data_IF_840242479938
#
_entry.id   IF_840242479938
#
_cell.length_a   1.000
_cell.length_b   1.000
_cell.length_c   1.000
_cell.angle_alpha   90.00
_cell.angle_beta   90.00
_cell.angle_gamma   90.00
#
_symmetry.space_group_name_H-M   'P 1'
#
loop_
_entity.id
_entity.type
_entity.pdbx_description
1 polymer ?
#
# COMPACT_ATOMS: atom_id res chain seq x y z
N UNK A 1 -24.16 -2.34 4.78
CA UNK A 1 -23.58 -3.58 4.05
C UNK A 1 -22.96 -3.19 2.85
N UNK A 2 -21.69 -3.08 2.16
CA UNK A 2 -21.17 -2.85 1.46
C UNK A 2 -21.38 -4.65 0.68
N UNK A 3 -21.26 -4.80 -0.67
CA UNK A 3 -21.44 -5.90 -1.07
C UNK A 3 -19.55 -6.60 -1.47
N UNK A 4 -19.16 -7.48 -1.17
CA UNK A 4 -17.76 -7.89 -1.29
C UNK A 4 -17.66 -8.46 -2.54
N UNK A 5 -16.37 -7.74 -3.25
CA UNK A 5 -16.39 -8.16 -4.80
C UNK A 5 -15.80 -9.48 -4.57
N UNK A 6 -16.57 -10.18 -5.20
CA UNK A 6 -16.30 -11.66 -5.49
C UNK A 6 -14.84 -11.83 -5.88
N UNK A 7 -14.37 -11.17 -6.72
CA UNK A 7 -13.08 -11.49 -7.36
C UNK A 7 -12.13 -11.33 -6.37
N UNK A 8 -11.92 -10.36 -5.18
CA UNK A 8 -11.10 -10.12 -4.43
C UNK A 8 -11.30 -11.20 -3.88
N UNK A 9 -12.38 -12.01 -3.19
CA UNK A 9 -12.83 -13.25 -2.68
C UNK A 9 -12.29 -14.43 -2.89
N UNK A 10 -12.23 -14.83 -4.26
CA UNK A 10 -11.83 -15.70 -5.01
C UNK A 10 -10.31 -15.89 -4.99
N UNK A 11 -9.50 -14.62 -5.17
CA UNK A 11 -8.36 -14.18 -5.19
C UNK A 11 -7.35 -14.69 -3.78
N UNK A 12 -8.61 -14.42 -2.79
CA UNK A 12 -7.80 -14.43 -1.53
C UNK A 12 -7.79 -16.23 -1.02
N UNK A 13 -9.06 -17.01 -1.37
CA UNK A 13 -8.82 -18.41 -1.61
C UNK A 13 -8.22 -18.98 -2.17
N UNK A 14 -7.73 -18.16 -3.20
CA UNK A 14 -6.59 -18.82 -4.21
C UNK A 14 -5.43 -18.65 -4.29
N UNK A 15 -4.73 -17.78 -2.72
CA UNK A 15 -3.50 -17.08 -2.50
C UNK A 15 -3.63 -18.50 -0.87
N UNK A 16 -4.70 -18.46 -0.22
CA UNK A 16 -4.73 -19.45 0.64
C UNK A 16 -4.31 -19.12 2.13
N UNK A 17 -3.28 -20.15 2.23
CA UNK A 17 -3.16 -19.81 3.76
C UNK A 17 -1.23 -18.94 3.98
N UNK A 18 -1.25 -18.77 2.63
CA UNK A 18 0.35 -18.25 2.46
C UNK A 18 0.09 -16.09 2.28
N UNK A 19 -1.68 -16.01 2.08
CA UNK A 19 -1.66 -14.55 2.48
C UNK A 19 -1.80 -14.31 4.02
N UNK A 20 -1.16 -13.14 4.29
CA UNK A 20 -1.38 -12.70 5.64
C UNK A 20 -2.53 -11.66 5.77
N UNK A 21 -2.87 -11.39 6.92
CA UNK A 21 -3.80 -10.24 6.99
C UNK A 21 -3.60 -9.30 6.14
N UNK A 22 -2.25 -8.29 6.64
CA UNK A 22 -1.92 -7.27 5.86
C UNK A 22 -2.47 -7.38 4.03
N UNK A 23 -2.06 -8.33 3.71
CA UNK A 23 -1.63 -8.71 2.21
C UNK A 23 -3.72 -9.25 1.98
N UNK A 24 -4.21 -9.34 2.96
CA UNK A 24 -5.59 -9.06 2.85
C UNK A 24 -6.30 -7.94 2.76
N UNK A 25 -5.69 -7.13 3.76
CA UNK A 25 -6.27 -5.69 3.71
C UNK A 25 -5.70 -5.15 2.43
N UNK A 26 -4.59 -4.82 1.97
CA UNK A 26 -3.76 -4.36 0.61
C UNK A 26 -4.60 -5.02 -0.15
N UNK A 27 -5.27 -5.82 -0.72
CA UNK A 27 -5.97 -6.48 -1.81
C UNK A 27 -7.62 -6.08 -1.87
N UNK A 28 -7.90 -6.17 -0.53
CA UNK A 28 -9.05 -5.05 -0.33
C UNK A 28 -9.20 -3.69 -0.58
N UNK A 29 -8.58 -3.02 0.03
CA UNK A 29 -7.95 -1.63 -0.10
C UNK A 29 -8.35 -0.98 -1.73
N UNK A 30 -7.12 -1.84 -2.22
CA UNK A 30 -6.99 -1.67 -3.83
C UNK A 30 -8.53 -1.83 -4.38
N UNK A 31 -9.59 -2.63 -4.07
CA UNK A 31 -10.52 -2.65 -5.16
C UNK A 31 -11.89 -1.68 -4.67
N UNK A 32 -11.42 -0.77 -3.58
CA UNK A 32 -12.43 0.14 -2.69
C UNK A 32 -11.84 1.54 -2.99
N UNK A 33 -13.03 2.41 -3.06
CA UNK A 33 -13.13 4.02 -3.33
C UNK A 33 -12.71 4.70 -2.02
N UNK A 34 -11.63 5.57 -2.02
CA UNK A 34 -11.50 6.32 -1.23
C UNK A 34 -10.18 6.10 -0.47
N UNK A 35 -9.83 6.95 0.60
CA UNK A 35 -8.39 6.73 1.81
C UNK A 35 -9.22 5.17 2.40
N UNK A 36 -8.26 4.39 2.39
CA UNK A 36 -8.62 3.14 2.99
C UNK A 36 -10.07 2.49 3.25
N UNK A 37 -10.04 1.58 4.24
CA UNK A 37 -11.47 1.08 3.59
C UNK A 37 -12.57 0.87 4.83
N UNK A 38 -13.91 0.87 4.83
CA UNK A 38 -14.76 1.69 5.57
C UNK A 38 -14.85 -0.19 6.69
N UNK A 39 -14.58 -0.16 7.94
CA UNK A 39 -14.42 -0.98 8.44
C UNK A 39 -15.81 -1.79 8.70
N UNK A 40 -16.94 -1.84 8.07
CA UNK A 40 -18.25 -2.76 7.88
C UNK A 40 -18.06 -3.50 6.61
N UNK A 41 -17.12 -2.96 5.65
CA UNK A 41 -16.48 -3.27 4.51
C UNK A 41 -15.66 -4.48 4.90
N UNK A 42 -14.47 -4.44 5.46
CA UNK A 42 -13.93 -5.44 6.16
C UNK A 42 -14.30 -6.51 6.77
N UNK A 43 -15.70 -6.40 7.49
CA UNK A 43 -16.65 -7.57 7.97
C UNK A 43 -17.22 -7.90 7.10
N UNK A 44 -17.94 -7.86 6.00
CA UNK A 44 -18.43 -8.30 4.72
C UNK A 44 -17.75 -9.10 3.74
N UNK A 45 -16.15 -8.59 3.84
CA UNK A 45 -14.74 -9.82 3.30
C UNK A 45 -15.20 -10.86 4.47
N UNK A 46 -14.56 -10.90 5.31
CA UNK A 46 -14.80 -11.66 6.52
C UNK A 46 -15.68 -12.71 7.00
N UNK A 47 -16.95 -12.09 6.93
CA UNK A 47 -18.11 -13.11 6.75
C UNK A 47 -18.08 -13.67 5.15
N UNK A 48 -17.99 -13.61 3.99
CA UNK A 48 -17.93 -13.76 2.87
C UNK A 48 -16.97 -14.85 2.72
N UNK A 49 -15.75 -14.56 3.33
CA UNK A 49 -14.54 -16.14 3.50
C UNK A 49 -14.84 -16.84 4.38
N UNK A 50 -15.70 -16.23 5.69
CA UNK A 50 -16.30 -18.02 6.50
C UNK A 50 -17.24 -18.34 6.17
N UNK A 51 -18.06 -17.98 5.15
CA UNK A 51 -19.33 -18.57 4.46
C UNK A 51 -18.87 -19.51 3.70
N UNK A 52 -17.31 -19.90 3.06
CA UNK A 52 -17.11 -20.47 2.06
C UNK A 52 -16.87 -21.97 2.49
N UNK A 53 -17.68 -23.04 2.35
CA UNK A 53 -17.51 -24.52 2.40
C UNK A 53 -16.04 -24.88 1.87
N UNK A 54 -15.27 -24.38 1.15
CA UNK A 54 -14.25 -24.88 0.25
C UNK A 54 -12.52 -24.30 0.92
N UNK A 55 -13.16 -23.08 1.75
CA UNK A 55 -11.90 -22.12 2.54
C UNK A 55 -11.82 -22.61 4.22
N UNK A 56 -10.79 -22.73 5.01
CA UNK A 56 -10.94 -22.66 6.48
C UNK A 56 -10.33 -21.37 6.92
N UNK A 57 -11.72 -20.77 6.82
CA UNK A 57 -11.16 -18.94 7.58
C UNK A 57 -11.98 -18.60 8.84
N UNK A 58 -10.86 -18.38 10.03
CA UNK A 58 -11.91 -18.03 11.36
C UNK A 58 -11.60 -16.18 11.09
N UNK A 59 -13.16 -15.73 10.71
CA UNK A 59 -13.39 -14.33 10.71
C UNK A 59 -13.35 -13.66 11.73
N UNK A 60 -13.52 -14.19 13.14
CA UNK A 60 -12.96 -13.80 14.34
C UNK A 60 -11.75 -13.46 14.73
N UNK A 61 -10.95 -14.25 14.40
CA UNK A 61 -9.67 -14.42 14.80
C UNK A 61 -9.12 -13.06 13.88
N UNK A 62 -9.47 -12.85 12.31
CA UNK A 62 -8.92 -11.90 11.83
C UNK A 62 -9.39 -10.81 11.80
N UNK A 63 -10.75 -10.94 12.01
CA UNK A 63 -11.29 -9.24 12.40
C UNK A 63 -10.77 -8.43 13.68
N UNK A 64 -10.24 -9.35 15.13
CA UNK A 64 -10.02 -8.89 16.24
C UNK A 64 -8.13 -8.56 15.96
N UNK A 65 -7.52 -9.24 15.00
CA UNK A 65 -6.15 -8.82 15.00
C UNK A 65 -6.32 -7.83 14.19
N UNK A 66 -7.19 -7.10 13.26
CA UNK A 66 -7.30 -5.69 12.72
C UNK A 66 -7.22 -4.99 13.30
N UNK A 67 -8.33 -5.23 14.65
CA UNK A 67 -8.87 -4.61 15.38
C UNK A 67 -7.48 -4.15 16.86
N UNK A 68 -6.51 -5.17 17.09
CA UNK A 68 -5.69 -4.93 17.53
C UNK A 68 -4.28 -4.21 17.61
N UNK A 69 -4.59 -4.44 15.79
CA UNK A 69 -3.34 -3.58 14.57
C UNK A 69 -3.38 -2.19 14.40
N UNK A 70 -4.82 -1.94 14.68
CA UNK A 70 -4.96 -0.42 14.22
C UNK A 70 -5.01 0.79 14.96
N UNK A 71 -4.06 1.53 14.27
CA UNK A 71 -3.46 2.81 15.07
C UNK A 71 -4.06 4.04 14.47
N UNK A 72 -4.44 5.04 15.65
CA UNK A 72 -4.80 6.05 14.61
C UNK A 72 -3.51 7.36 14.61
N UNK A 73 -2.34 6.84 14.38
CA UNK A 73 -0.80 7.85 14.06
C UNK A 73 -1.40 8.52 12.76
N UNK A 74 -0.78 9.45 12.58
CA UNK A 74 -0.89 10.16 11.31
C UNK A 74 0.62 9.80 10.64
N UNK A 75 1.70 9.01 11.16
CA UNK A 75 3.06 8.90 10.64
C UNK A 75 3.19 7.40 10.52
N UNK A 76 4.17 7.09 10.05
CA UNK A 76 4.58 5.35 9.59
C UNK A 76 4.83 5.19 10.90
N UNK A 77 4.28 3.79 11.79
CA UNK A 77 4.81 3.36 13.19
C UNK A 77 5.19 1.50 12.67
N UNK A 78 5.17 1.19 11.37
CA UNK A 78 5.59 -0.11 10.91
C UNK A 78 4.39 -1.26 10.84
N UNK A 79 3.98 -1.97 10.19
CA UNK A 79 3.61 -3.59 10.99
C UNK A 79 2.22 -3.58 11.66
N UNK A 80 1.25 -1.72 11.32
CA UNK A 80 0.31 -1.56 12.05
C UNK A 80 -0.57 -1.44 10.67
N UNK A 81 -2.19 -1.21 11.20
CA UNK A 81 -3.02 -0.14 10.30
C UNK A 81 -3.44 0.52 10.53
N UNK A 82 -3.55 1.80 9.69
CA UNK A 82 -4.25 2.74 10.02
C UNK A 82 -5.55 3.62 9.63
N UNK A 83 -5.88 4.11 10.91
CA UNK A 83 -7.36 4.86 10.80
C UNK A 83 -7.54 6.00 10.59
N UNK A 84 -8.02 6.17 9.23
CA UNK A 84 -7.85 7.22 8.05
C UNK A 84 -9.09 7.97 8.07
N UNK A 85 -10.03 7.94 9.10
CA UNK A 85 -11.08 8.37 9.07
C UNK A 85 -11.31 9.82 9.79
N UNK A 86 -11.41 11.22 8.79
CA UNK A 86 -11.70 12.53 9.42
C UNK A 86 -12.65 12.48 10.54
N UNK A 87 -13.79 11.28 10.33
CA UNK A 87 -15.02 10.85 11.69
C UNK A 87 -14.76 10.06 12.45
N UNK A 88 -14.65 10.45 13.65
CA UNK A 88 -14.78 9.29 14.51
C UNK A 88 -15.67 8.46 14.57
N UNK A 89 -16.85 8.56 14.43
CA UNK A 89 -17.86 7.32 13.48
C UNK A 89 -17.90 7.05 12.16
N UNK A 90 -16.75 7.07 11.01
CA UNK A 90 -16.09 6.91 9.91
C UNK A 90 -15.27 6.13 9.84
N UNK A 91 -15.37 4.77 10.77
CA UNK A 91 -13.88 4.08 10.68
C UNK A 91 -13.26 3.54 9.29
N UNK A 92 -12.10 4.27 8.51
CA UNK A 92 -11.14 3.58 7.75
C UNK A 92 -10.40 3.62 7.67
N UNK A 93 -10.20 1.58 7.54
CA UNK A 93 -8.55 1.14 7.89
C UNK A 93 -7.73 1.17 6.58
N UNK A 94 -6.81 1.63 6.63
CA UNK A 94 -5.47 1.62 5.32
C UNK A 94 -4.32 1.38 5.76
N UNK A 95 -3.18 0.78 4.58
CA UNK A 95 -2.69 0.28 5.13
C UNK A 95 -1.01 1.23 5.13
N UNK A 96 -1.57 2.53 4.95
CA UNK A 96 -0.74 4.09 4.80
C UNK A 96 -1.84 4.90 5.96
N UNK A 97 -0.70 5.38 6.56
CA UNK A 97 -1.37 6.92 7.57
C UNK A 97 -1.95 7.81 7.01
N UNK A 98 -2.82 8.53 8.09
CA UNK A 98 -3.78 10.37 7.33
C UNK A 98 -3.05 11.03 6.31
N UNK A 99 -1.32 11.05 7.09
CA UNK A 99 -0.79 12.19 6.30
C UNK A 99 -0.50 11.84 5.23
N UNK A 100 -0.09 10.83 4.88
CA UNK A 100 0.00 10.36 3.39
C UNK A 100 -1.16 10.13 2.19
N UNK A 101 -2.35 9.98 2.93
CA UNK A 101 -3.60 10.02 2.34
C UNK A 101 -3.52 11.83 1.73
N UNK A 102 -3.70 12.79 2.43
CA UNK A 102 -3.86 14.11 3.15
C UNK A 102 -2.60 14.81 2.00
N UNK A 103 -1.56 14.48 1.81
CA UNK A 103 -0.21 14.89 1.20
C UNK A 103 0.15 14.23 -0.69
N UNK A 104 -0.56 13.06 -0.72
CA UNK A 104 -0.46 12.50 -1.73
C UNK A 104 -1.94 12.04 -2.36
N UNK A 105 -2.38 12.02 -1.48
CA UNK A 105 -4.08 11.31 -1.95
C UNK A 105 -4.70 11.81 -3.35
N UNK A 106 -4.66 10.64 -4.76
CA UNK A 106 -4.88 11.21 -6.07
C UNK A 106 -4.15 11.70 -6.45
N UNK A 107 -2.86 12.31 -6.37
CA UNK A 107 -1.75 12.39 -6.80
C UNK A 107 -1.29 11.27 -8.20
N UNK A 108 -0.43 11.80 -8.92
CA UNK A 108 0.34 11.12 -9.64
C UNK A 108 2.06 11.07 -10.18
N UNK A 109 2.25 12.36 -9.24
CA UNK A 109 3.46 12.89 -9.27
C UNK A 109 4.22 11.56 -8.78
N UNK A 110 5.03 10.78 -9.24
CA UNK A 110 6.22 10.36 -8.64
C UNK A 110 7.04 11.05 -7.93
N UNK A 111 7.51 12.12 -8.40
CA UNK A 111 8.99 12.78 -7.72
C UNK A 111 8.07 12.98 -6.51
N UNK A 112 7.02 13.45 -6.12
CA UNK A 112 6.23 14.12 -5.08
C UNK A 112 6.49 12.87 -3.99
N UNK A 113 6.00 11.31 -4.66
CA UNK A 113 6.44 9.92 -3.48
C UNK A 113 7.51 10.04 -3.02
N UNK A 114 8.48 10.06 -4.16
CA UNK A 114 9.66 9.77 -4.02
C UNK A 114 10.52 10.57 -2.64
N UNK A 115 9.98 12.06 -3.04
CA UNK A 115 10.46 13.40 -2.34
C UNK A 115 9.46 12.82 -0.60
N UNK A 116 8.26 12.37 -0.92
CA UNK A 116 7.83 12.48 0.93
C UNK A 116 8.22 11.06 1.21
N UNK A 117 8.83 10.49 0.63
CA UNK A 117 9.21 9.19 1.32
C UNK A 117 10.43 9.05 2.14
N UNK A 118 11.90 9.73 0.95
CA UNK A 118 12.89 10.15 1.54
C UNK A 118 12.72 11.47 2.49
N UNK A 119 12.16 12.43 2.42
CA UNK A 119 12.31 13.71 3.12
C UNK A 119 11.40 13.64 4.63
N UNK A 120 10.10 12.78 4.62
CA UNK A 120 8.87 13.06 5.71
C UNK A 120 8.76 11.59 6.11
N UNK A 121 9.48 10.50 5.80
CA UNK A 121 8.60 9.18 6.28
C UNK A 121 9.33 7.97 5.75
N UNK A 122 11.25 8.38 6.31
CA UNK A 122 11.85 7.64 5.95
C UNK A 122 11.63 5.84 6.86
N UNK A 123 11.35 6.13 7.81
CA UNK A 123 10.97 4.61 9.12
C UNK A 123 9.90 4.06 7.61
N UNK A 124 9.47 4.54 6.53
CA UNK A 124 8.66 3.33 5.84
C UNK A 124 10.00 2.16 5.43
N UNK A 125 11.08 3.15 4.54
CA UNK A 125 12.15 2.20 4.60
C UNK A 125 12.65 1.39 5.10
N UNK A 126 13.05 1.21 6.41
CA UNK A 126 13.07 0.52 6.71
C UNK A 126 12.47 -0.75 7.08
N UNK A 127 11.20 -0.24 7.30
CA UNK A 127 10.49 -1.39 7.52
C UNK A 127 9.78 -2.51 6.57
N UNK A 128 10.62 -2.34 4.54
CA UNK A 128 10.22 -2.87 4.35
C UNK A 128 11.44 -3.33 3.04
N UNK A 129 11.35 -4.89 3.67
CA UNK A 129 12.47 -5.36 3.26
C UNK A 129 13.00 -6.05 1.47
N UNK A 130 12.89 -4.67 0.61
CA UNK A 130 12.47 -4.17 -0.47
C UNK A 130 13.73 -3.48 -1.43
N UNK A 131 14.60 -2.95 -0.76
CA UNK A 131 15.57 -2.38 -1.23
C UNK A 131 17.43 -3.19 -0.83
N UNK A 132 17.83 -1.90 -2.20
CA UNK A 132 19.64 -2.49 -1.70
C UNK A 132 20.41 -1.57 -0.69
N UNK A 133 21.42 -1.87 -0.59
CA UNK A 133 22.31 -0.54 0.48
C UNK A 133 22.10 0.79 -0.40
N UNK A 134 21.45 1.37 0.22
CA UNK A 134 21.45 2.73 -0.86
C UNK A 134 20.10 3.63 -0.13
N UNK A 135 20.06 5.34 -0.56
CA UNK A 135 18.92 6.19 0.02
C UNK A 135 17.61 5.90 -0.71
N UNK A 136 17.99 5.41 -2.12
CA UNK A 136 17.02 4.82 -3.06
C UNK A 136 15.67 4.04 -2.13
N UNK A 137 14.53 4.66 -3.01
CA UNK A 137 13.36 3.91 -2.88
C UNK A 137 13.04 2.95 -3.37
N UNK A 138 12.24 2.01 -3.40
CA UNK A 138 12.22 0.66 -3.91
C UNK A 138 11.04 1.04 -5.40
N UNK A 139 11.84 0.63 -6.33
CA UNK A 139 10.43 0.53 -7.49
C UNK A 139 9.01 0.11 -7.02
N UNK A 140 9.20 -1.07 -5.99
CA UNK A 140 7.87 -1.86 -6.21
C UNK A 140 7.54 -1.20 -4.58
N UNK A 141 7.78 -0.35 -3.95
CA UNK A 141 7.13 -0.05 -3.04
C UNK A 141 6.86 1.40 -2.86
N UNK A 142 7.20 2.35 -3.95
CA UNK A 142 6.52 3.27 -4.64
C UNK A 142 4.74 3.10 -6.00
N UNK A 143 5.27 1.86 -6.92
CA UNK A 143 4.24 1.57 -7.06
C UNK A 143 2.81 1.27 -6.02
N UNK A 144 3.67 0.48 -5.05
CA UNK A 144 2.51 0.15 -3.91
C UNK A 144 1.43 1.19 -3.44
N UNK A 145 2.32 2.56 -3.07
CA UNK A 145 2.02 3.73 -2.59
C UNK A 145 0.88 4.59 -3.62
N UNK A 146 1.26 3.99 -4.69
CA UNK A 146 0.62 4.80 -5.82
C UNK A 146 -0.80 4.14 -6.47
N UNK A 147 -0.56 2.95 -6.18
CA UNK A 147 -1.99 2.27 -5.88
C UNK A 147 -3.09 1.81 -4.87
N UNK A 148 -2.84 2.55 -3.83
CA UNK A 148 -3.00 2.94 -2.64
C UNK A 148 -3.18 4.00 -2.06
N UNK A 149 -2.69 4.56 -2.20
CA UNK A 149 -2.43 6.37 -1.79
C UNK A 149 -3.28 7.10 -3.22
N UNK A 150 -2.40 6.78 -4.41
CA UNK A 150 -2.67 7.50 -5.75
C UNK A 150 -3.72 7.16 -6.26
N UNK A 151 -4.39 6.05 -6.05
CA UNK A 151 -5.65 5.37 -6.62
C UNK A 151 -5.49 5.17 -8.09
N UNK A 152 -4.32 4.88 -8.13
CA UNK A 152 -3.86 4.06 -9.52
C UNK A 152 -4.05 2.51 -9.29
N UNK A 153 -4.00 2.03 -10.92
CA UNK A 153 -4.14 0.12 -10.97
C UNK A 153 -2.89 0.40 -11.28
N UNK A 154 -1.92 -1.19 -11.23
CA UNK A 154 -0.81 -1.45 -11.07
C UNK A 154 -0.06 -1.10 -12.27
N UNK A 155 -1.15 -1.58 -13.48
CA UNK A 155 -0.67 -0.89 -14.75
C UNK A 155 -0.40 0.45 -15.01
N UNK A 156 -1.12 1.38 -14.50
CA UNK A 156 -0.87 3.14 -14.54
C UNK A 156 -0.01 3.49 -13.87
N UNK A 157 0.05 2.87 -12.32
CA UNK A 157 1.30 3.30 -11.38
C UNK A 157 2.55 2.82 -12.05
N UNK A 158 2.94 1.71 -12.73
CA UNK A 158 4.01 1.29 -13.27
C UNK A 158 4.27 1.88 -14.53
N UNK A 159 3.40 2.64 -15.12
CA UNK A 159 3.58 3.43 -16.60
C UNK A 159 3.68 4.80 -15.84
N UNK A 160 3.13 4.93 -14.57
CA UNK A 160 3.95 6.85 -14.20
C UNK A 160 5.05 6.84 -13.93
N UNK A 161 5.46 5.77 -13.07
CA UNK A 161 7.14 5.64 -12.60
C UNK A 161 7.73 5.41 -14.26
N UNK A 162 8.20 4.71 -15.19
CA UNK A 162 8.45 4.91 -16.46
C UNK A 162 8.67 6.18 -17.23
N UNK A 163 7.29 6.90 -16.89
CA UNK A 163 7.10 8.17 -18.05
C UNK A 163 8.36 9.07 -16.86
N UNK A 164 8.10 9.40 -15.27
CA UNK A 164 9.07 9.47 -14.87
C UNK A 164 10.62 9.42 -15.01
N UNK A 165 10.75 8.41 -14.97
CA UNK A 165 12.12 7.93 -15.70
C UNK A 165 12.26 8.40 -17.32
N UNK A 166 11.54 8.65 -17.67
CA UNK A 166 11.83 8.93 -19.39
C UNK A 166 11.64 10.53 -19.60
N UNK A 167 11.57 11.08 -18.78
CA UNK A 167 11.55 12.92 -18.34
C UNK A 167 13.28 13.14 -18.03
N UNK A 168 13.35 12.08 -17.39
CA UNK A 168 14.65 12.07 -16.39
C UNK A 168 14.42 12.98 -15.11
N UNK A 169 13.39 12.68 -14.53
CA UNK A 169 12.87 12.85 -13.22
C UNK A 169 13.74 12.27 -12.23
N UNK A 170 13.23 10.85 -12.00
CA UNK A 170 13.77 9.89 -11.76
C UNK A 170 15.12 8.59 -11.90
N UNK A 171 15.84 8.78 -11.08
CA UNK A 171 16.92 7.29 -12.13
C UNK A 171 16.71 5.85 -11.12
N UNK A 172 17.34 4.82 -12.09
CA UNK A 172 17.26 3.55 -11.72
C UNK A 172 18.51 3.12 -11.29
N UNK A 173 18.55 2.61 -10.27
CA UNK A 173 19.72 1.54 -10.16
C UNK A 173 19.50 0.02 -11.13
N UNK A 174 19.88 0.02 -12.29
CA UNK A 174 19.22 -1.01 -13.44
C UNK A 174 20.22 -2.38 -13.48
N UNK A 175 21.12 -2.24 -11.86
CA UNK A 175 22.09 -3.65 -11.97
C UNK A 175 21.18 -4.23 -10.95
N UNK A 176 19.88 -3.65 -9.85
CA UNK A 176 19.26 -4.03 -9.22
C UNK A 176 18.00 -4.55 -9.67
N UNK A 177 17.69 -4.45 -10.96
CA UNK A 177 15.98 -4.55 -11.39
C UNK A 177 16.06 -6.40 -11.00
N UNK A 178 14.66 -6.94 -10.53
CA UNK A 178 13.38 -6.41 -10.67
C UNK A 178 13.43 -5.19 -9.60
N UNK A 179 14.41 -5.62 -8.41
CA UNK A 179 13.76 -4.84 -6.82
C UNK A 179 15.04 -3.34 -7.40
N UNK A 180 14.62 -2.09 -8.13
CA UNK A 180 15.87 -1.03 -8.33
C UNK A 180 14.92 -0.22 -7.49
N UNK A 181 16.23 0.34 -6.84
CA UNK A 181 15.90 1.65 -6.03
C UNK A 181 15.61 2.71 -7.22
N UNK A 182 14.95 3.61 -7.15
CA UNK A 182 14.75 4.60 -7.32
C UNK A 182 15.19 6.38 -6.42
N UNK A 183 15.33 7.01 -7.47
CA UNK A 183 16.48 8.36 -6.82
C UNK A 183 15.98 9.34 -7.78
N UNK A 184 15.42 10.65 -7.06
CA UNK A 184 15.38 11.87 -7.74
C UNK A 184 16.54 11.91 -8.68
N UNK A 185 16.83 12.31 -9.55
CA UNK A 185 17.47 12.90 -10.26
C UNK A 185 18.87 13.70 -10.05
N UNK A 186 18.39 14.46 -9.03
CA UNK A 186 18.95 15.31 -8.29
C UNK A 186 19.87 15.10 -7.02
N UNK A 187 19.58 14.18 -6.46
CA UNK A 187 19.79 13.28 -5.56
C UNK A 187 20.55 12.08 -5.94
N UNK A 188 20.31 11.35 -7.14
CA UNK A 188 21.04 10.19 -7.67
C UNK A 188 22.72 10.06 -7.14
N UNK A 189 23.30 8.90 -6.79
CA UNK A 189 24.97 8.38 -6.51
C UNK A 189 25.40 9.43 -8.03
N UNK A 190 26.60 9.49 -8.20
CA UNK A 190 27.34 10.46 -9.33
C UNK A 190 27.62 9.21 -10.25
N UNK A 191 27.17 7.80 -10.10
CA UNK A 191 27.90 6.60 -10.44
C UNK A 191 26.55 6.48 -11.48
N UNK A 192 25.43 6.84 -11.11
CA UNK A 192 24.28 6.72 -11.67
C UNK A 192 23.73 7.65 -12.49
N UNK A 193 24.22 9.03 -12.30
CA UNK A 193 24.15 10.14 -13.36
C UNK A 193 24.64 10.01 -14.70
#
# INVERSE_FOLDING_TARGET
MAEPNGAVVDEIIREGETMGSRDMVELIERHHDGPGVARETIDAYAAALEARDDYAFDAADFLAHVDENTTDADWWEGGVFYDVADDVEDHRISLFPAAWHDHLGGSTDVVEYVRFIQDEDSDYLDDIDLGGPGEGVPEAAVVEVLELVGRLDRPDATTAVHEARDRGDIIEDADQSPRADIYLAERAPEDLR
#
